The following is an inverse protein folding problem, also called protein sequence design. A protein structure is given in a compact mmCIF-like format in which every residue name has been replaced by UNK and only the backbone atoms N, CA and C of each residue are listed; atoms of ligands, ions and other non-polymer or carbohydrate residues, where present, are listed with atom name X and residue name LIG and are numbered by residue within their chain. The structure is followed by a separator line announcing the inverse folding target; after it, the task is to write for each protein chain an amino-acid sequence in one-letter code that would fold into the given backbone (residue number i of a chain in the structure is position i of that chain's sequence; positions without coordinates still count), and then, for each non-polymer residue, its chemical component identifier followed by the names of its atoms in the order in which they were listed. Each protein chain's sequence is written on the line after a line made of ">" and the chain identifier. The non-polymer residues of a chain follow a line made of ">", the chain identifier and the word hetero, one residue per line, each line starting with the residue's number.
data_IF_841578442034
#
_entry.id   IF_841578442034
#
_cell.length_a   1.000
_cell.length_b   1.000
_cell.length_c   1.000
_cell.angle_alpha   90.00
_cell.angle_beta   90.00
_cell.angle_gamma   90.00
#
_symmetry.space_group_name_H-M   'P 1'
#
loop_
_entity.id
_entity.type
_entity.pdbx_description
1 polymer ?
#
# COMPACT_ATOMS: atom_id res chain seq x y z
N UNK A 1 -9.77 19.78 -4.74
CA UNK A 1 -8.59 17.88 -4.48
C UNK A 1 -9.05 17.50 -3.27
N UNK A 2 -8.82 16.30 -3.16
CA UNK A 2 -9.14 15.81 -1.55
C UNK A 2 -7.70 15.85 -0.76
N UNK A 3 -6.90 16.74 -0.16
CA UNK A 3 -5.74 16.61 0.06
C UNK A 3 -5.19 15.41 1.13
N UNK A 4 -6.21 15.16 1.57
CA UNK A 4 -5.52 14.36 2.92
C UNK A 4 -4.79 12.76 2.25
N UNK A 5 -5.73 12.51 1.25
CA UNK A 5 -5.48 11.18 0.51
C UNK A 5 -3.93 11.34 0.20
N UNK A 6 -3.67 12.77 -0.72
CA UNK A 6 -2.17 12.96 -0.68
C UNK A 6 -1.29 12.78 0.49
N UNK A 7 -1.23 13.17 1.48
CA UNK A 7 -0.42 13.12 2.62
C UNK A 7 -0.37 12.14 3.28
N UNK A 8 -1.51 11.29 3.19
CA UNK A 8 -1.73 9.72 3.51
C UNK A 8 -0.84 8.47 2.63
N UNK A 9 -1.05 9.11 1.44
CA UNK A 9 -0.05 8.30 0.61
C UNK A 9 1.34 8.75 0.58
N UNK A 10 1.93 9.81 0.95
CA UNK A 10 3.18 10.55 1.64
C UNK A 10 3.41 9.47 2.93
N UNK A 11 2.55 9.49 3.79
CA UNK A 11 2.92 8.92 4.95
C UNK A 11 3.41 7.40 5.00
N UNK A 12 2.57 6.65 4.33
CA UNK A 12 2.47 5.07 3.92
C UNK A 12 3.79 4.95 3.39
N UNK A 13 4.36 5.71 2.49
CA UNK A 13 5.56 5.75 1.67
C UNK A 13 6.74 6.27 2.46
N UNK A 14 6.82 6.83 3.54
CA UNK A 14 7.41 6.70 4.48
C UNK A 14 7.79 6.01 5.79
N UNK A 15 6.26 5.48 5.81
CA UNK A 15 6.32 4.18 7.31
C UNK A 15 7.05 3.29 6.21
N UNK A 16 6.43 2.53 5.24
CA UNK A 16 6.72 1.91 4.81
C UNK A 16 8.30 1.75 4.36
N UNK A 17 8.99 2.97 4.12
CA UNK A 17 10.32 2.67 3.63
C UNK A 17 11.20 2.96 5.19
N UNK A 18 10.47 3.21 6.20
CA UNK A 18 11.20 3.06 7.31
C UNK A 18 11.63 1.67 8.20
N UNK A 19 10.34 1.22 7.79
CA UNK A 19 9.90 -0.76 8.38
C UNK A 19 11.43 -1.74 7.34
N UNK A 20 12.21 -1.20 6.25
CA UNK A 20 13.13 -1.90 5.64
C UNK A 20 14.17 -1.27 6.08
N UNK A 21 14.80 0.02 6.94
CA UNK A 21 15.90 0.32 7.44
C UNK A 21 16.36 -0.72 8.57
N UNK A 22 16.13 -2.10 8.26
CA UNK A 22 16.76 -2.98 9.46
C UNK A 22 18.21 -2.68 9.43
N UNK A 23 19.18 -2.74 10.60
CA UNK A 23 20.49 -2.73 10.31
C UNK A 23 21.09 -1.48 9.77
N UNK A 24 19.89 -0.50 9.76
CA UNK A 24 20.46 1.07 9.23
C UNK A 24 20.45 1.73 10.53
N UNK A 25 19.44 1.85 11.29
CA UNK A 25 19.38 2.42 12.24
C UNK A 25 20.43 1.66 13.69
N UNK A 26 20.68 2.52 15.06
CA UNK A 26 21.30 2.45 16.01
C UNK A 26 20.43 1.06 16.50
N UNK A 27 19.18 0.49 16.58
CA UNK A 27 18.55 -0.32 16.79
C UNK A 27 17.33 -0.12 15.88
N UNK A 28 17.10 -1.25 15.63
CA UNK A 28 15.73 -1.97 14.66
C UNK A 28 14.50 -1.98 15.55
N UNK A 29 14.48 -1.38 16.28
CA UNK A 29 13.21 -1.49 17.10
C UNK A 29 11.93 -0.02 16.39
N UNK A 30 13.50 0.89 15.86
CA UNK A 30 12.37 2.18 15.34
C UNK A 30 12.41 1.33 13.52
N UNK A 31 13.34 0.75 12.86
CA UNK A 31 12.54 -0.08 11.68
C UNK A 31 11.53 -0.98 11.85
N UNK A 32 9.98 -0.46 12.35
CA UNK A 32 8.83 -1.04 12.60
C UNK A 32 7.89 -0.24 11.70
N UNK A 33 6.35 -0.38 11.82
CA UNK A 33 5.29 0.17 11.09
C UNK A 33 4.76 -0.35 9.49
N UNK A 34 5.52 -1.18 8.88
CA UNK A 34 5.51 -1.39 7.23
C UNK A 34 4.06 -1.75 7.36
N UNK A 35 4.01 -2.71 7.93
CA UNK A 35 2.36 -3.06 7.78
C UNK A 35 1.16 -1.84 7.93
N UNK A 36 1.53 -0.84 9.28
CA UNK A 36 0.92 0.15 8.72
C UNK A 36 0.53 0.88 7.76
N UNK A 37 2.16 0.89 7.35
CA UNK A 37 2.25 1.78 5.80
C UNK A 37 1.48 0.90 4.52
N UNK A 38 1.45 -0.15 4.46
CA UNK A 38 0.68 -0.62 3.59
C UNK A 38 -0.80 -0.78 3.82
N UNK A 39 -1.47 -1.09 4.46
CA UNK A 39 -2.82 -0.86 5.26
C UNK A 39 -2.92 0.92 4.59
N UNK A 40 -2.55 1.76 5.32
CA UNK A 40 -2.58 3.34 4.66
C UNK A 40 -3.03 3.58 2.93
N UNK A 41 -2.00 2.80 2.35
CA UNK A 41 -1.91 2.89 1.00
C UNK A 41 -2.69 1.87 0.57
N UNK A 42 -2.97 0.62 0.79
CA UNK A 42 -4.29 0.41 0.39
C UNK A 42 -6.20 1.45 0.35
N UNK A 43 -6.01 1.87 1.76
CA UNK A 43 -7.42 2.23 1.76
C UNK A 43 -6.79 3.87 0.81
N UNK A 44 -5.67 4.20 0.73
CA UNK A 44 -5.83 5.20 -0.20
C UNK A 44 -5.87 5.16 -1.63
N UNK A 45 -5.50 4.04 -2.01
CA UNK A 45 -5.88 3.17 -3.05
C UNK A 45 -7.59 2.90 -3.58
N UNK A 46 -8.16 2.64 -2.55
CA UNK A 46 -9.47 2.25 -2.43
C UNK A 46 -10.69 3.61 -2.55
N UNK A 47 -9.78 4.86 -1.95
CA UNK A 47 -10.47 5.91 -1.76
C UNK A 47 -10.36 6.55 -3.09
N UNK A 48 -9.34 6.41 -4.27
CA UNK A 48 -8.79 6.78 -5.47
C UNK A 48 -9.70 6.45 -6.39
N UNK A 49 -9.98 5.22 -6.47
CA UNK A 49 -9.97 4.02 -7.38
C UNK A 49 -11.96 3.61 -7.61
N UNK A 50 -12.96 4.11 -6.72
CA UNK A 50 -14.18 4.35 -6.49
C UNK A 50 -14.67 4.32 -7.34
N UNK A 51 -14.56 5.66 -8.56
CA UNK A 51 -15.50 5.58 -9.89
C UNK A 51 -14.41 4.72 -10.95
N UNK A 52 -15.44 3.37 -10.92
CA UNK A 52 -15.03 2.73 -11.70
C UNK A 52 -16.23 3.15 -13.07
N UNK A 53 -15.14 3.19 -14.03
CA UNK A 53 -15.97 3.52 -15.23
C UNK A 53 -14.95 2.22 -16.66
N UNK A 54 -16.28 2.01 -17.46
CA UNK A 54 -15.86 1.16 -18.56
C UNK A 54 -15.50 -0.69 -17.86
N UNK A 55 -15.40 -1.46 -18.52
CA UNK A 55 -15.62 -2.92 -18.54
C UNK A 55 -14.68 -3.36 -17.37
N UNK A 56 -14.40 -4.55 -16.75
CA UNK A 56 -13.48 -4.98 -16.09
C UNK A 56 -12.12 -5.27 -16.87
N UNK A 57 -12.23 -5.69 -17.98
CA UNK A 57 -10.87 -5.67 -18.77
C UNK A 57 -10.44 -4.21 -19.11
N UNK A 58 -10.85 -3.58 -19.73
CA UNK A 58 -10.36 -1.62 -19.86
C UNK A 58 -10.22 -1.29 -18.53
N UNK A 59 -10.71 -1.10 -17.43
CA UNK A 59 -10.36 -0.63 -15.79
C UNK A 59 -9.24 -1.82 -15.58
N UNK A 60 -8.88 -2.96 -15.27
CA UNK A 60 -8.06 -3.77 -15.15
C UNK A 60 -7.14 -3.29 -16.03
N UNK A 61 -6.95 -3.13 -17.57
CA UNK A 61 -5.86 -3.04 -18.40
C UNK A 61 -5.13 -1.52 -17.88
N UNK A 62 -6.08 -0.85 -17.16
CA UNK A 62 -5.62 0.59 -17.09
C UNK A 62 -4.74 0.59 -16.08
N UNK A 63 -4.84 0.05 -14.82
CA UNK A 63 -4.17 -0.57 -13.81
C UNK A 63 -2.76 -1.79 -14.12
N UNK A 64 -2.77 -2.71 -14.66
CA UNK A 64 -2.01 -2.36 -15.48
C UNK A 64 -0.82 -1.91 -15.83
N UNK A 65 -1.24 -1.15 -16.67
CA UNK A 65 -0.62 -0.29 -17.42
C UNK A 65 0.12 1.05 -16.48
N UNK A 66 -0.70 1.16 -15.57
CA UNK A 66 0.51 2.24 -14.47
C UNK A 66 1.36 1.02 -13.62
N UNK A 67 0.91 -0.54 -13.02
CA UNK A 67 2.19 -0.63 -12.23
C UNK A 67 2.80 -1.10 -13.35
N UNK A 68 2.77 -2.07 -14.45
CA UNK A 68 3.86 -2.93 -14.98
C UNK A 68 4.84 -2.49 -15.46
N UNK A 69 4.96 -1.17 -16.45
CA UNK A 69 6.14 -0.80 -16.61
C UNK A 69 7.61 -0.69 -15.41
N UNK A 70 6.72 0.36 -14.38
CA UNK A 70 7.68 0.24 -13.45
C UNK A 70 8.29 -1.32 -12.90
N UNK A 71 7.74 -2.08 -12.66
CA UNK A 71 7.75 -3.59 -12.36
C UNK A 71 8.65 -4.09 -12.93
N UNK A 72 8.07 -3.92 -14.30
CA UNK A 72 9.05 -5.02 -15.02
C UNK A 72 10.99 -4.01 -15.77
N UNK A 73 10.70 -2.68 -15.57
CA UNK A 73 12.02 -2.23 -15.51
C UNK A 73 12.94 -2.21 -14.16
N UNK A 74 12.40 -2.08 -13.07
CA UNK A 74 13.17 -2.53 -11.98
C UNK A 74 14.14 -3.88 -11.85
N UNK A 75 12.40 -5.06 -11.90
CA UNK A 75 13.15 -6.28 -12.00
C UNK A 75 14.27 -6.74 -12.96
N UNK A 76 14.07 -6.14 -14.81
CA UNK A 76 15.34 -6.29 -15.50
C UNK A 76 16.33 -5.94 -14.61
N UNK A 77 16.35 -4.82 -14.49
CA UNK A 77 18.16 -3.63 -13.83
C UNK A 77 18.27 -4.47 -12.65
N UNK A 78 17.18 -5.19 -11.83
CA UNK A 78 18.30 -6.23 -10.73
C UNK A 78 18.71 -7.50 -10.87
N UNK A 79 17.70 -7.70 -12.46
CA UNK A 79 18.66 -9.24 -12.67
C UNK A 79 20.02 -8.58 -13.53
N UNK A 80 19.95 -7.61 -14.32
CA UNK A 80 21.16 -7.28 -14.56
C UNK A 80 22.32 -6.76 -13.81
N UNK A 81 21.83 -6.10 -12.78
CA UNK A 81 22.86 -6.28 -11.70
C UNK A 81 23.07 -7.21 -10.53
N UNK A 82 22.90 -8.32 -11.17
CA UNK A 82 23.15 -9.43 -10.02
C UNK A 82 22.57 -9.35 -8.99
N UNK A 83 21.45 -8.33 -8.68
CA UNK A 83 20.73 -8.21 -7.39
C UNK A 83 19.31 -9.19 -7.41
N UNK A 84 19.19 -9.48 -8.32
CA UNK A 84 18.06 -10.67 -8.42
C UNK A 84 18.53 -12.08 -9.12
N UNK A 85 18.54 -13.18 -8.12
CA UNK A 85 19.18 -14.52 -9.66
C UNK A 85 17.98 -14.99 -10.25
N UNK A 86 18.27 -15.23 -11.35
CA UNK A 86 17.78 -15.94 -12.90
C UNK A 86 16.99 -16.62 -12.21
N UNK A 87 15.84 -16.68 -12.40
CA UNK A 87 15.12 -18.49 -11.93
C UNK A 87 15.92 -19.34 -13.16
N UNK A 88 15.26 -20.74 -12.64
CA UNK A 88 16.23 -21.68 -13.49
C UNK A 88 14.83 -22.50 -14.02
N UNK A 89 13.47 -21.95 -13.80
CA UNK A 89 12.18 -22.54 -14.75
C UNK A 89 11.33 -21.40 -14.92
N UNK A 90 10.43 -22.00 -15.96
CA UNK A 90 8.97 -21.11 -16.35
C UNK A 90 8.31 -20.66 -14.85
N UNK A 91 7.95 -21.32 -14.26
CA UNK A 91 7.11 -20.99 -13.39
C UNK A 91 8.08 -19.59 -12.03
N UNK A 92 9.06 -19.87 -12.03
CA UNK A 92 9.66 -18.75 -11.40
C UNK A 92 10.29 -17.38 -12.01
N UNK A 93 10.07 -17.46 -13.59
CA UNK A 93 9.69 -16.08 -14.78
C UNK A 93 8.82 -16.06 -14.52
N UNK A 94 7.78 -16.51 -14.70
CA UNK A 94 6.13 -16.05 -14.19
C UNK A 94 6.20 -15.32 -12.95
N UNK A 95 6.54 -15.74 -11.43
CA UNK A 95 6.61 -15.40 -10.45
C UNK A 95 7.02 -13.92 -10.45
N UNK A 96 8.23 -14.02 -11.62
CA UNK A 96 9.41 -12.70 -11.00
C UNK A 96 8.58 -11.62 -12.07
N UNK A 97 8.03 -11.96 -13.36
CA UNK A 97 7.58 -10.98 -13.99
C UNK A 97 5.87 -10.61 -14.06
N UNK A 98 5.47 -11.78 -14.17
CA UNK A 98 3.70 -11.32 -14.03
C UNK A 98 2.74 -12.02 -12.64
N UNK A 99 3.44 -12.54 -11.79
CA UNK A 99 2.77 -12.18 -10.70
C UNK A 99 3.82 -12.11 -9.55
N UNK A 100 4.18 -11.36 -9.33
CA UNK A 100 5.88 -10.63 -8.72
C UNK A 100 5.94 -10.48 -7.15
N UNK A 101 6.13 -11.97 -7.14
CA UNK A 101 6.00 -11.99 -5.10
C UNK A 101 7.11 -11.43 -4.95
N UNK A 102 8.04 -10.85 -5.22
CA UNK A 102 9.23 -10.49 -4.65
C UNK A 102 8.59 -8.67 -4.54
N UNK A 103 7.19 -8.23 -4.68
CA UNK A 103 6.79 -7.67 -4.78
C UNK A 103 5.48 -8.10 -4.21
N UNK A 104 5.41 -8.21 -3.04
CA UNK A 104 3.97 -8.69 -2.18
C UNK A 104 2.94 -7.71 -2.14
N UNK A 105 3.38 -6.41 -2.20
CA UNK A 105 2.36 -5.66 -1.97
C UNK A 105 1.71 -5.02 -3.49
N UNK A 106 2.74 -5.25 -4.77
CA UNK A 106 2.42 -5.37 -6.04
C UNK A 106 1.49 -6.68 -6.62
N UNK A 107 1.70 -7.73 -6.11
CA UNK A 107 0.86 -8.92 -5.85
C UNK A 107 -0.23 -9.17 -5.35
N UNK A 108 -0.39 -8.67 -3.99
CA UNK A 108 -1.63 -8.88 -3.47
C UNK A 108 -2.67 -7.16 -4.12
N UNK A 109 -2.11 -6.31 -4.47
CA UNK A 109 -3.18 -5.39 -5.31
C UNK A 109 -3.51 -5.83 -6.75
N UNK A 110 -2.65 -6.82 -7.29
CA UNK A 110 -3.29 -6.95 -8.39
C UNK A 110 -4.47 -8.07 -8.52
N UNK A 111 -4.63 -9.02 -7.01
CA UNK A 111 -5.55 -9.73 -7.16
C UNK A 111 -6.57 -9.08 -6.43
N UNK A 112 -6.35 -7.98 -5.74
CA UNK A 112 -7.49 -7.08 -4.88
C UNK A 112 -7.84 -6.32 -5.87
N UNK A 113 -8.25 -5.71 -6.94
CA UNK A 113 -8.18 -5.34 -7.80
C UNK A 113 -9.51 -5.66 -8.48
N UNK A 114 -9.72 -6.90 -8.60
CA UNK A 114 -10.40 -8.05 -8.81
C UNK A 114 -11.85 -7.82 -8.22
N UNK A 115 -11.63 -8.43 -6.67
CA UNK A 115 -13.07 -8.32 -6.13
C UNK A 115 -13.46 -6.95 -6.01
N UNK A 116 -12.63 -6.01 -5.74
CA UNK A 116 -12.43 -4.32 -6.20
C UNK A 116 -13.33 -3.96 -6.90
N UNK A 117 -13.29 -4.12 -8.25
CA UNK A 117 -13.98 -4.08 -9.06
C UNK A 117 -15.67 -4.10 -9.21
N UNK A 118 -15.61 -5.71 -8.76
CA UNK A 118 -16.85 -6.10 -8.95
C UNK A 118 -17.80 -4.93 -7.66
N UNK A 119 -17.40 -4.94 -6.38
CA UNK A 119 -17.97 -4.24 -5.08
C UNK A 119 -18.40 -2.75 -5.54
N UNK A 120 -17.39 -1.93 -6.43
CA UNK A 120 -17.50 -0.86 -6.36
C UNK A 120 -18.96 -0.84 -7.96
N UNK A 121 -18.66 -1.58 -9.04
CA UNK A 121 -19.55 -2.06 -9.90
C UNK A 121 -21.04 -2.12 -9.67
N UNK A 122 -21.13 -3.29 -8.91
CA UNK A 122 -22.47 -3.58 -8.55
C UNK A 122 -23.35 -2.51 -7.43
N UNK A 123 -23.95 -1.63 -7.96
CA UNK A 123 -24.75 -0.67 -6.43
C UNK A 123 -25.04 -1.05 -5.39
N UNK A 124 -25.59 -2.07 -4.98
CA UNK A 124 -26.05 -2.91 -3.82
C UNK A 124 -24.95 -2.99 -3.19
N UNK A 125 -23.80 -3.82 -3.37
CA UNK A 125 -22.81 -3.46 -2.60
C UNK A 125 -21.69 -2.73 -2.34
N UNK A 126 -21.77 -1.79 -3.41
CA UNK A 126 -21.45 -0.12 -3.31
C UNK A 126 -21.74 0.45 -2.32
N UNK A 127 -23.38 0.65 -2.21
CA UNK A 127 -24.13 1.20 -1.12
C UNK A 127 -24.26 0.86 -0.14
N UNK A 128 -23.83 -0.96 0.61
CA UNK A 128 -23.88 -1.41 1.47
C UNK A 128 -22.11 -1.90 1.79
N UNK A 129 -21.30 -1.20 1.71
CA UNK A 129 -19.94 -1.63 2.03
C UNK A 129 -19.95 -1.78 3.62
N UNK A 130 -20.68 -1.14 4.74
CA UNK A 130 -20.48 -1.63 6.06
C UNK A 130 -20.74 -2.69 6.31
N UNK A 131 -21.75 -3.20 5.68
CA UNK A 131 -22.59 -4.88 5.67
C UNK A 131 -21.66 -6.00 5.38
N UNK A 132 -21.48 -5.59 3.92
CA UNK A 132 -20.22 -6.24 2.80
C UNK A 132 -19.47 -6.73 3.69
N UNK A 133 -18.53 -5.78 4.33
CA UNK A 133 -17.35 -5.41 5.32
C UNK A 133 -17.77 -6.66 6.71
N UNK A 134 -19.04 -6.27 7.14
CA UNK A 134 -19.27 -7.35 8.12
C UNK A 134 -19.17 -8.71 7.94
N UNK A 135 -20.75 -8.93 6.71
CA UNK A 135 -19.80 -10.70 6.07
C UNK A 135 -18.61 -10.96 5.81
N UNK A 136 -18.10 -10.21 5.59
CA UNK A 136 -16.24 -10.66 5.27
C UNK A 136 -15.46 -10.75 6.04
N UNK A 137 -15.55 -10.11 7.40
CA UNK A 137 -15.33 -10.20 8.70
C UNK A 137 -15.65 -11.63 9.21
N UNK A 138 -16.85 -11.90 9.38
CA UNK A 138 -17.42 -13.30 9.76
C UNK A 138 -16.27 -14.73 8.89
N UNK A 139 -16.41 -14.69 7.75
CA UNK A 139 -16.02 -15.11 6.90
C UNK A 139 -14.05 -15.08 7.32
N UNK A 140 -13.24 -14.10 7.24
CA UNK A 140 -12.32 -14.05 7.79
C UNK A 140 -11.62 -14.69 9.52
N UNK A 141 -12.92 -14.00 9.89
CA UNK A 141 -12.52 -14.86 11.84
C UNK A 141 -13.38 -16.83 11.27
N UNK A 142 -13.93 -17.12 10.51
CA UNK A 142 -14.18 -18.77 10.33
C UNK A 142 -12.71 -19.15 9.80
N UNK A 143 -11.89 -18.31 8.63
CA UNK A 143 -10.66 -18.70 8.03
C UNK A 143 -9.63 -19.04 9.48
N UNK A 144 -9.76 -17.73 9.99
CA UNK A 144 -8.66 -17.94 11.65
C UNK A 144 -8.81 -18.84 12.29
N UNK A 145 -9.93 -19.44 12.47
CA UNK A 145 -10.67 -20.28 13.71
C UNK A 145 -9.92 -21.44 13.19
N UNK A 146 -10.14 -22.09 12.00
CA UNK A 146 -10.60 -23.29 11.23
C UNK A 146 -9.37 -23.63 10.75
N UNK A 147 -8.63 -22.47 10.01
CA UNK A 147 -7.72 -22.86 9.12
C UNK A 147 -5.76 -22.86 9.78
N UNK A 148 -5.62 -21.64 10.04
CA UNK A 148 -4.88 -20.40 10.34
C UNK A 148 -4.23 -21.01 11.21
N UNK A 149 -2.84 -21.38 11.18
CA UNK A 149 -1.81 -22.30 12.11
C UNK A 149 -1.48 -20.64 13.51
N UNK A 150 -1.61 -21.00 14.41
CA UNK A 150 -1.92 -19.70 15.41
C UNK A 150 -0.90 -20.57 16.52
N UNK A 151 -0.11 -21.54 16.42
CA UNK A 151 1.15 -22.07 17.06
C UNK A 151 2.26 -20.76 17.39
N UNK A 152 2.30 -19.82 16.52
CA UNK A 152 3.42 -18.54 16.61
C UNK A 152 2.61 -17.45 15.92
N UNK A 153 3.16 -16.65 16.75
CA UNK A 153 3.24 -14.81 15.88
C UNK A 153 3.87 -14.66 14.76
N UNK A 154 2.81 -14.53 13.80
CA UNK A 154 3.41 -14.53 11.79
C UNK A 154 2.22 -13.92 11.14
N UNK A 155 0.88 -13.77 11.84
CA UNK A 155 -0.16 -12.81 11.34
C UNK A 155 0.00 -11.48 10.53
N UNK A 156 1.09 -10.82 10.75
CA UNK A 156 2.02 -9.92 9.90
C UNK A 156 2.58 -9.75 9.00
N UNK A 157 3.31 -11.38 8.53
CA UNK A 157 3.41 -11.84 7.59
C UNK A 157 2.65 -11.61 6.35
N UNK A 158 3.66 -10.44 5.59
CA UNK A 158 2.85 -9.90 3.97
C UNK A 158 2.53 -11.22 2.88
N UNK A 159 3.46 -12.59 3.32
CA UNK A 159 3.26 -13.58 2.43
C UNK A 159 2.14 -14.59 2.60
N UNK A 160 1.59 -14.42 3.83
CA UNK A 160 0.43 -14.86 4.75
C UNK A 160 -0.90 -14.45 3.56
N UNK A 161 -1.61 -15.67 3.15
CA UNK A 161 -3.26 -15.23 2.36
C UNK A 161 -4.10 -14.39 3.49
N UNK A 162 -3.89 -14.10 4.69
CA UNK A 162 -4.49 -13.87 6.02
C UNK A 162 -4.03 -12.21 5.69
N UNK A 163 -3.06 -12.08 5.16
CA UNK A 163 -3.15 -10.24 5.40
C UNK A 163 -3.72 -9.53 4.13
N UNK A 164 -4.46 -10.44 3.14
CA UNK A 164 -4.84 -10.02 2.13
C UNK A 164 -6.56 -9.50 2.76
N UNK A 165 -7.11 -10.16 3.48
CA UNK A 165 -8.64 -9.68 4.22
C UNK A 165 -8.23 -8.25 4.62
N UNK A 166 -7.58 -8.10 5.25
CA UNK A 166 -7.33 -7.19 6.01
C UNK A 166 -6.83 -5.81 5.21
N UNK A 167 -5.98 -6.40 4.00
CA UNK A 167 -5.47 -4.75 2.98
C UNK A 167 -6.89 -4.94 2.07
N UNK A 168 -7.50 -5.86 2.15
CA UNK A 168 -9.65 -5.86 1.18
C UNK A 168 -10.21 -5.10 1.92
N UNK A 169 -10.22 -5.75 3.48
CA UNK A 169 -11.02 -3.99 4.29
C UNK A 169 -10.38 -2.78 4.41
N UNK A 170 -9.03 -2.40 4.25
CA UNK A 170 -8.29 -1.46 4.09
C UNK A 170 -8.52 -0.86 2.78
N UNK A 171 -8.90 -1.34 1.50
CA UNK A 171 -9.70 -0.31 0.54
C UNK A 171 -10.85 -0.33 0.52
N UNK A 172 -11.88 -1.27 1.26
CA UNK A 172 -13.63 -1.06 1.30
C UNK A 172 -13.54 0.45 2.32
N UNK A 173 -12.59 0.54 3.84
CA UNK A 173 -12.48 1.81 4.03
C UNK A 173 -12.31 3.14 3.58
N UNK A 174 -11.44 2.72 2.56
CA UNK A 174 -10.70 3.94 1.61
C UNK A 174 -11.72 4.27 1.22
N UNK A 175 -12.62 3.56 0.03
CA UNK A 175 -13.84 3.66 -0.57
C UNK A 175 -14.90 4.24 -0.10
N UNK A 176 -15.76 3.77 1.19
CA UNK A 176 -16.52 3.90 2.25
C UNK A 176 -16.00 5.52 2.60
N UNK A 177 -15.07 5.87 3.05
CA UNK A 177 -14.84 7.18 3.34
C UNK A 177 -15.00 8.57 1.96
N UNK A 178 -14.24 7.84 0.80
CA UNK A 178 -14.33 8.36 -0.29
C UNK A 178 -16.27 8.53 -0.77
N UNK A 179 -17.23 7.91 -0.81
CA UNK A 179 -18.28 7.71 -1.01
C UNK A 179 -19.28 8.71 0.25
N UNK A 180 -18.87 8.63 1.52
CA UNK A 180 -19.19 9.48 2.51
C UNK A 180 -18.40 10.29 2.83
N UNK A 181 -17.98 10.88 2.04
CA UNK A 181 -16.65 11.89 2.34
C UNK A 181 -17.78 13.92 2.55
N UNK A 182 -19.15 13.78 2.59
CA UNK A 182 -19.66 14.64 2.90
C UNK A 182 -20.07 14.33 4.80
N UNK A 183 -19.70 13.34 5.19
CA UNK A 183 -19.85 13.03 6.68
C UNK A 183 -18.70 13.43 7.33
N UNK A 184 -17.56 12.99 6.62
CA UNK A 184 -16.28 13.27 7.18
C UNK A 184 -15.18 14.67 7.01
N UNK A 185 -14.76 15.51 5.80
CA UNK A 185 -14.55 15.92 5.39
C UNK A 185 -14.44 17.44 5.94
N UNK A 186 -13.81 17.88 6.67
CA UNK A 186 -13.15 19.35 7.60
C UNK A 186 -14.52 19.03 8.60
N UNK A 187 -14.80 18.02 9.09
CA UNK A 187 -15.83 18.30 10.29
C UNK A 187 -15.02 17.78 11.50
N UNK A 188 -15.09 18.33 13.01
CA UNK A 188 -14.49 18.28 13.81
C UNK A 188 -14.32 17.11 14.10
N UNK A 189 -13.54 16.09 14.54
CA UNK A 189 -13.70 15.10 15.47
C UNK A 189 -12.88 14.97 16.54
N UNK A 190 -12.70 15.09 17.58
CA UNK A 190 -11.73 15.71 18.62
C UNK A 190 -11.43 14.38 19.20
N UNK A 191 -12.24 13.28 19.62
CA UNK A 191 -12.27 11.95 20.34
C UNK A 191 -11.27 11.22 19.12
N UNK A 192 -11.20 11.33 17.84
CA UNK A 192 -10.78 10.80 16.76
C UNK A 192 -9.25 11.15 17.52
N UNK A 193 -8.66 12.36 17.51
CA UNK A 193 -7.27 12.56 17.87
C UNK A 193 -6.87 12.52 19.08
N UNK A 194 -7.51 12.31 20.14
CA UNK A 194 -7.38 11.74 21.44
C UNK A 194 -6.81 9.95 21.42
N UNK A 195 -7.97 9.42 20.55
CA UNK A 195 -7.92 7.68 20.62
C UNK A 195 -6.38 7.72 19.48
N UNK A 196 -6.39 8.35 18.58
CA UNK A 196 -4.88 7.89 17.75
C UNK A 196 -3.82 7.76 18.54
N UNK A 197 -3.42 8.30 19.36
CA UNK A 197 -2.21 7.88 20.00
C UNK A 197 -2.49 6.76 20.94
N UNK A 198 -3.67 6.29 21.73
CA UNK A 198 -3.64 4.91 22.00
C UNK A 198 -3.76 3.88 21.11
N UNK A 199 -4.28 3.98 20.40
CA UNK A 199 -4.28 3.03 19.21
C UNK A 199 -3.08 2.84 18.61
N UNK A 200 -2.26 3.76 18.25
CA UNK A 200 -0.81 3.66 18.09
C UNK A 200 0.36 3.14 18.63
N UNK A 201 0.45 2.54 19.81
CA UNK A 201 0.56 2.71 21.40
C UNK A 201 0.12 1.19 21.13
N UNK A 202 -1.32 1.00 21.31
CA UNK A 202 -1.69 0.02 21.25
C UNK A 202 -1.36 -1.27 20.18
N UNK A 203 -1.57 -0.74 18.80
CA UNK A 203 -0.80 -1.79 17.67
C UNK A 203 0.37 -2.26 18.46
N UNK A 204 1.73 -1.18 18.27
CA UNK A 204 3.13 -1.45 18.86
C UNK A 204 2.93 -2.42 20.08
N UNK A 205 2.38 -2.18 21.20
CA UNK A 205 2.28 -2.83 22.66
C UNK A 205 1.82 -4.36 22.39
N UNK A 206 0.63 -4.45 21.45
CA UNK A 206 -0.31 -6.41 21.10
C UNK A 206 1.13 -6.62 20.37
N UNK A 207 1.70 -5.80 19.45
CA UNK A 207 2.83 -6.50 18.12
C UNK A 207 3.70 -7.57 19.30
N UNK A 208 4.40 -6.54 20.08
CA UNK A 208 5.35 -7.07 21.16
C UNK A 208 5.04 -7.72 21.84
N UNK A 209 4.18 -7.86 22.71
CA UNK A 209 3.06 -8.86 23.48
C UNK A 209 3.38 -10.49 22.73
N UNK A 210 2.55 -10.43 21.92
CA UNK A 210 2.54 -11.58 21.18
C UNK A 210 3.66 -12.04 20.67
N UNK A 211 4.64 -11.60 20.06
CA UNK A 211 5.84 -11.87 19.56
C UNK A 211 7.18 -12.44 21.22
N UNK A 212 6.59 -11.57 22.32
CA UNK A 212 6.92 -12.29 23.39
C UNK A 212 6.72 -13.27 24.04
N UNK A 213 5.35 -13.21 24.21
CA UNK A 213 4.49 -14.46 25.10
C UNK A 213 3.67 -15.56 24.26
N UNK A 214 4.27 -15.98 23.74
CA UNK A 214 3.71 -17.54 22.33
C UNK A 214 2.77 -18.06 22.71
N UNK A 215 2.33 -18.56 24.26
CA UNK A 215 1.28 -18.69 24.52
C UNK A 215 -0.23 -17.55 24.44
N UNK A 216 0.05 -16.19 23.67
CA UNK A 216 -0.55 -15.23 23.39
C UNK A 216 -0.82 -15.59 21.85
N UNK A 217 -0.02 -16.33 21.13
CA UNK A 217 -0.08 -16.58 19.63
C UNK A 217 -1.65 -16.48 19.00
N UNK A 218 -2.09 -17.52 20.18
CA UNK A 218 -3.93 -18.19 19.86
C UNK A 218 -4.94 -16.48 19.54
N UNK A 219 -4.38 -15.47 20.09
CA UNK A 219 -4.59 -14.02 19.85
C UNK A 219 -4.09 -13.02 19.02
N UNK A 220 -3.39 -13.36 18.73
CA UNK A 220 -2.57 -12.59 17.21
C UNK A 220 -3.91 -11.38 16.44
N UNK A 221 -4.79 -12.42 16.10
CA UNK A 221 -5.74 -11.31 15.22
C UNK A 221 -6.37 -10.29 15.77
N UNK A 222 -5.45 -9.75 17.52
CA UNK A 222 -6.44 -8.70 17.59
C UNK A 222 -5.27 -7.41 17.37
N UNK A 223 -4.12 -8.24 17.53
CA UNK A 223 -3.37 -6.97 16.33
C UNK A 223 -3.41 -6.47 15.24
N UNK A 224 -4.26 -7.53 14.17
CA UNK A 224 -5.12 -6.72 13.13
C UNK A 224 -5.86 -5.94 13.18
N UNK A 225 -7.05 -6.11 14.28
CA UNK A 225 -8.12 -5.36 14.45
C UNK A 225 -7.90 -4.13 15.07
N UNK A 226 -6.86 -4.00 15.98
CA UNK A 226 -6.07 -2.44 16.56
C UNK A 226 -5.76 -2.06 15.71
N UNK A 227 -4.79 -2.75 14.35
CA UNK A 227 -4.24 -1.80 13.26
C UNK A 227 -5.18 -1.04 12.33
N UNK A 228 -6.75 -2.02 12.15
CA UNK A 228 -7.81 -1.51 11.59
C UNK A 228 -8.63 -0.81 12.26
N UNK A 229 -8.74 -0.17 13.38
CA UNK A 229 -9.34 0.78 14.19
C UNK A 229 -8.61 1.76 13.51
N UNK A 230 -6.96 1.59 13.99
CA UNK A 230 -5.93 2.87 13.97
C UNK A 230 -6.15 3.26 12.52
N UNK A 231 -6.07 2.83 11.43
CA UNK A 231 -6.66 2.74 10.15
C UNK A 231 -7.51 3.92 10.48
N UNK A 232 -9.25 3.31 10.31
CA UNK A 232 -9.98 4.34 10.52
C UNK A 232 -10.10 5.17 10.79
N UNK A 233 -9.67 5.28 12.53
CA UNK A 233 -8.98 7.06 13.25
C UNK A 233 -8.21 7.68 13.04
N UNK A 234 -7.12 7.22 12.02
CA UNK A 234 -6.23 7.49 11.23
C UNK A 234 -7.06 8.31 10.10
N UNK A 235 -8.04 7.65 9.31
CA UNK A 235 -8.15 8.49 8.17
C UNK A 235 -9.86 9.59 8.64
N UNK A 236 -9.94 9.39 9.83
CA UNK A 236 -11.26 10.32 10.02
C UNK A 236 -10.54 11.46 10.62
N UNK A 237 -9.57 11.27 11.46
CA UNK A 237 -8.23 12.39 11.73
C UNK A 237 -7.78 13.27 10.37
N UNK A 238 -7.17 12.68 9.56
CA UNK A 238 -6.87 13.65 8.93
C UNK A 238 -8.16 14.20 7.83
N UNK A 239 -8.70 13.41 7.42
CA UNK A 239 -10.24 14.37 6.78
C UNK A 239 -10.84 14.87 7.54
N UNK A 240 -10.57 15.27 8.74
CA UNK A 240 -11.34 16.37 9.61
C UNK A 240 -10.43 17.59 9.75
N UNK A 241 -9.27 17.76 9.25
CA UNK A 241 -8.36 18.83 8.85
C UNK A 241 -7.87 18.90 7.43
N UNK A 242 -8.49 18.33 6.49
CA UNK A 242 -8.60 18.31 4.77
C UNK A 242 -8.12 19.61 4.22
N UNK A 243 -9.05 20.75 4.83
CA UNK A 243 -8.93 22.12 4.48
C UNK A 243 -7.63 22.80 5.35
N UNK A 244 -7.51 22.34 6.38
CA UNK A 244 -5.72 22.93 6.86
C UNK A 244 -4.86 22.57 6.11
N UNK A 245 -4.85 20.96 5.86
CA UNK A 245 -3.78 20.11 5.11
C UNK A 245 -3.68 20.74 3.73
N UNK A 246 -4.64 21.40 2.71
CA UNK A 246 -4.60 22.20 1.77
C UNK A 246 -3.98 23.31 1.56
N UNK A 247 -3.82 23.68 3.13
CA UNK A 247 -3.26 25.89 3.48
C UNK A 247 -1.77 25.63 3.68
N UNK A 248 -1.07 24.41 3.81
CA UNK A 248 0.17 23.80 4.14
C UNK A 248 1.17 24.95 3.08
N UNK A 249 2.47 25.05 3.72
CA UNK A 249 3.14 25.97 3.00
C UNK A 249 3.73 25.63 1.95
N UNK A 250 3.79 26.11 0.70
CA UNK A 250 4.49 25.93 -0.43
C UNK A 250 5.29 24.97 -0.86
N UNK A 251 6.79 24.47 -0.02
CA UNK A 251 7.53 24.06 0.07
C UNK A 251 7.19 22.24 0.58
N UNK A 252 6.57 22.26 1.75
CA UNK A 252 6.11 21.25 2.48
C UNK A 252 4.70 20.68 1.29
N UNK A 253 4.31 20.61 0.57
CA UNK A 253 3.12 20.75 -0.15
C UNK A 253 4.27 20.24 -1.23
N UNK A 254 4.77 20.46 -2.19
CA UNK A 254 5.90 20.40 -3.56
C UNK A 254 6.90 18.66 -2.62
N UNK A 255 7.19 18.98 -1.30
CA UNK A 255 7.59 17.69 -0.84
C UNK A 255 6.72 16.16 -1.00
N UNK A 256 5.41 16.74 -0.13
CA UNK A 256 4.17 15.53 0.36
C UNK A 256 4.08 15.40 -1.44
N UNK A 257 3.53 16.17 -2.03
CA UNK A 257 3.26 16.00 -3.55
C UNK A 257 4.18 15.28 -4.30
N UNK A 258 5.99 15.52 -4.42
CA UNK A 258 6.88 15.04 -4.72
C UNK A 258 6.59 12.98 -4.12
N UNK A 259 6.85 12.90 -3.05
CA UNK A 259 6.93 12.03 -2.30
C UNK A 259 5.66 10.79 -2.57
N UNK A 260 4.02 11.24 -2.63
CA UNK A 260 3.05 10.88 -2.80
C UNK A 260 3.01 10.70 -4.28
N UNK A 261 3.95 11.28 -5.17
CA UNK A 261 4.10 10.80 -6.59
C UNK A 261 4.87 9.49 -7.33
N UNK A 262 5.78 9.54 -6.63
CA UNK A 262 6.75 8.46 -6.93
C UNK A 262 6.58 7.13 -5.42
N UNK A 263 5.70 6.80 -4.53
CA UNK A 263 5.38 6.05 -3.76
C UNK A 263 5.86 4.89 -4.38
N UNK A 264 5.72 4.04 -5.52
CA UNK A 264 4.88 2.81 -6.45
C UNK A 264 7.03 2.64 -6.15
N UNK A 265 7.57 3.38 -6.88
CA UNK A 265 8.84 3.65 -7.33
C UNK A 265 9.73 3.72 -6.12
N UNK A 266 9.87 4.31 -5.04
CA UNK A 266 9.98 3.90 -3.51
C UNK A 266 10.04 2.48 -3.30
N UNK A 267 9.15 2.37 -3.47
CA UNK A 267 8.30 1.01 -3.05
C UNK A 267 9.51 -0.60 -3.31
N UNK A 268 9.08 -0.08 -5.06
CA UNK A 268 10.18 -1.23 -5.56
C UNK A 268 11.33 -0.82 -5.61
N UNK A 269 12.13 0.51 -5.67
CA UNK A 269 13.32 0.47 -5.80
C UNK A 269 14.29 0.12 -4.30
N UNK A 270 13.59 0.30 -3.18
CA UNK A 270 14.05 0.16 -1.75
C UNK A 270 14.42 -1.16 -1.12
N UNK A 271 13.91 -2.33 -1.38
CA UNK A 271 14.13 -3.49 -1.44
C UNK A 271 15.58 -4.11 -1.16
N UNK A 272 16.07 -3.89 -2.66
CA UNK A 272 17.12 -4.61 -2.64
C UNK A 272 18.43 -3.36 -2.67
N UNK A 273 17.88 -2.25 -2.09
CA UNK A 273 19.21 -1.30 -2.60
C UNK A 273 19.35 -0.64 -1.18
N UNK A 274 18.48 -1.29 0.12
CA UNK A 274 19.01 -0.78 1.61
C UNK A 274 20.05 -1.35 2.04
N UNK A 275 20.13 -2.75 1.77
CA UNK A 275 20.96 -3.57 2.30
C UNK A 275 22.41 -3.84 1.76
N UNK A 276 22.76 -3.39 0.22
CA UNK A 276 23.46 -2.67 -0.21
C UNK A 276 24.22 -1.58 0.01
N UNK A 277 23.73 -0.88 0.45
CA UNK A 277 24.17 0.73 0.48
C UNK A 277 24.15 1.14 1.49
N UNK A 278 24.33 -0.15 3.06
CA UNK A 278 24.43 0.09 4.66
C UNK A 278 26.03 0.02 4.09
N UNK A 279 26.84 1.18 4.00
CA UNK A 279 28.70 1.12 3.90
C UNK A 279 28.79 2.65 4.98
N UNK A 280 27.89 3.61 5.18
CA UNK A 280 28.47 4.03 6.41
C UNK A 280 27.37 4.16 7.54
N UNK A 281 28.25 4.96 8.98
CA UNK A 281 27.92 4.42 10.34
C UNK A 281 26.24 5.48 10.28
N UNK A 282 25.40 5.47 11.29
CA UNK A 282 24.48 6.29 11.49
C UNK A 282 24.99 7.77 12.21
N UNK A 283 24.05 8.84 11.50
CA UNK A 283 23.16 8.83 10.75
C UNK A 283 23.19 8.78 9.05
N UNK A 284 24.77 9.27 8.62
CA UNK A 284 24.99 9.41 7.33
C UNK A 284 24.34 8.11 6.20
N UNK A 285 24.69 6.79 7.02
CA UNK A 285 24.34 6.02 5.96
C UNK A 285 22.28 6.09 5.64
N UNK A 286 21.83 6.24 6.90
CA UNK A 286 20.31 6.67 6.28
C UNK A 286 20.27 7.73 5.62
N UNK A 287 20.61 9.13 5.35
CA UNK A 287 21.08 10.16 4.57
C UNK A 287 21.20 9.65 3.07
N UNK A 288 22.51 8.96 3.22
CA UNK A 288 22.83 8.19 1.90
C UNK A 288 21.63 7.48 1.08
N UNK A 289 21.30 6.50 2.02
CA UNK A 289 20.40 5.49 1.49
C UNK A 289 18.84 6.30 0.87
N UNK A 290 18.61 7.07 1.97
CA UNK A 290 17.55 7.97 1.69
C UNK A 290 17.04 8.67 0.19
N UNK A 291 18.14 9.53 0.42
CA UNK A 291 18.37 10.03 -0.77
C UNK A 291 18.62 9.32 -2.30
N UNK A 292 19.40 8.23 -2.32
CA UNK A 292 19.82 7.28 -3.07
C UNK A 292 18.20 6.77 -3.81
N UNK A 293 17.63 6.53 -2.87
CA UNK A 293 16.18 5.54 -2.88
C UNK A 293 15.19 6.82 -3.82
N UNK A 294 15.35 8.29 -3.39
CA UNK A 294 14.27 8.89 -3.44
C UNK A 294 14.85 9.69 -5.31
N UNK A 295 16.32 9.69 -5.82
CA UNK A 295 17.05 9.92 -6.74
C UNK A 295 16.25 9.07 -7.45
N UNK A 296 16.55 7.51 -7.51
CA UNK A 296 16.51 6.13 -8.09
C UNK A 296 14.56 5.96 -8.71
N UNK A 297 13.49 6.40 -7.59
CA UNK A 297 12.52 6.42 -7.68
C UNK A 297 11.88 7.47 -8.56
N UNK A 298 12.79 8.96 -8.45
CA UNK A 298 12.24 9.90 -9.57
C UNK A 298 12.84 9.16 -10.82
N UNK A 299 13.93 8.51 -10.79
CA UNK A 299 14.26 8.83 -12.16
C UNK A 299 13.48 7.35 -12.94
N UNK A 300 13.19 6.47 -12.10
CA UNK A 300 12.13 5.33 -12.75
C UNK A 300 10.76 5.70 -12.71
N UNK A 301 10.32 6.36 -12.46
CA UNK A 301 9.00 7.42 -12.45
C UNK A 301 9.31 8.15 -13.89
N UNK A 302 10.44 8.85 -14.08
CA UNK A 302 10.25 9.35 -15.35
C UNK A 302 10.51 8.56 -16.72
N UNK A 303 11.08 7.15 -16.82
CA UNK A 303 11.04 6.90 -17.51
C UNK A 303 10.03 6.25 -17.74
N UNK A 304 9.45 5.26 -16.63
CA UNK A 304 7.92 4.85 -16.91
C UNK A 304 6.81 5.42 -17.37
N UNK A 305 6.91 6.94 -17.00
CA UNK A 305 6.00 8.00 -17.92
C UNK A 305 6.23 7.87 -19.11
N UNK A 306 6.89 7.93 -19.44
CA UNK A 306 7.74 8.48 -21.01
C UNK A 306 7.19 6.90 -21.88
N UNK A 307 7.33 5.62 -21.31
CA UNK A 307 7.22 4.23 -21.90
C UNK A 307 5.30 4.40 -21.66
N UNK A 308 4.38 4.83 -20.48
CA UNK A 308 3.11 4.70 -20.43
C UNK A 308 2.58 5.41 -21.72
N UNK A 309 2.75 6.75 -21.71
CA UNK A 309 2.34 7.58 -22.80
C UNK A 309 2.46 7.16 -24.13
N UNK A 310 4.09 6.55 -24.14
CA UNK A 310 4.33 5.88 -25.84
C UNK A 310 3.14 4.79 -25.98
N UNK A 311 2.70 4.03 -24.98
CA UNK A 311 2.04 2.57 -25.09
C UNK A 311 0.57 3.27 -25.32
N UNK A 312 0.11 4.19 -24.64
CA UNK A 312 -1.06 4.87 -24.86
C UNK A 312 -1.47 5.36 -26.02
N UNK A 313 -0.52 6.05 -26.72
CA UNK A 313 -0.63 6.83 -28.10
C UNK A 313 -0.62 5.57 -28.96
N UNK A 314 -0.01 4.10 -28.78
CA UNK A 314 -0.40 3.29 -30.09
C UNK A 314 -1.18 2.91 -29.77
N UNK A 315 -2.42 2.41 -28.30
CA UNK A 315 -3.72 1.99 -28.35
C UNK A 315 -4.74 3.03 -28.85
N UNK A 316 -4.42 4.56 -28.72
CA UNK A 316 -5.43 5.10 -29.65
C UNK A 316 -5.51 5.42 -30.61
N UNK A 317 -3.94 5.19 -31.71
CA UNK A 317 -3.84 4.64 -32.78
C UNK A 317 -4.97 3.87 -33.25
N UNK A 318 -4.72 2.58 -32.73
CA UNK A 318 -5.06 1.09 -32.97
C UNK A 318 -6.57 1.22 -33.02
N UNK A 319 -7.36 2.19 -31.73
CA UNK A 319 -8.67 1.93 -31.85
C UNK A 319 -9.26 3.30 -33.04
N UNK A 320 -8.65 4.10 -33.52
CA UNK A 320 -9.23 4.87 -34.81
C UNK A 320 -8.88 4.16 -35.70
N UNK A 321 -7.83 3.48 -36.34
CA UNK A 321 -7.79 2.51 -37.46
C UNK A 321 -9.07 1.52 -37.87
N UNK A 322 -9.43 1.12 -36.36
CA UNK A 322 -10.33 -0.17 -35.93
C UNK A 322 -11.71 0.36 -35.95
N UNK A 323 -11.93 1.55 -36.11
CA UNK A 323 -13.57 2.52 -36.14
C UNK A 323 -13.59 2.86 -37.60
N UNK A 324 -12.39 3.29 -38.61
CA UNK A 324 -12.44 3.72 -39.77
C UNK A 324 -12.04 2.61 -41.05
N UNK A 325 -12.39 1.25 -40.79
CA UNK A 325 -12.34 -0.06 -41.46
C UNK A 325 -13.57 -0.89 -40.59
#
# INVERSE_FOLDING_TARGET
>A
MIYFATVLRCLAACIITNSHYTGVYPTDLIANGGLLGDVIFFAVSGFCLVNVKGNFFQWYGKRLLRLYPAVLLITLAYLLAGLFTAPENAAGWLRLFIYPTNYHFVASILVLYIPFYFVMRIQKLRENIPLLSAGLCVVWLLVYILIYDRSYYHIDTVREPMIRFLFFFSMLLGAYFRISKDRFLNRKCVWAWILLPCLLAGYFASKLLFVRIERLADFQLVNQIVLFALLAVLFRCFASVDGKLERLPRVLKRVIEFVASVTLEIYLVQISLIPKLNIFPFPLNWLFITGTILLLAWILHKVTGWIQAGLQRLFSRRRKNAASA
#
